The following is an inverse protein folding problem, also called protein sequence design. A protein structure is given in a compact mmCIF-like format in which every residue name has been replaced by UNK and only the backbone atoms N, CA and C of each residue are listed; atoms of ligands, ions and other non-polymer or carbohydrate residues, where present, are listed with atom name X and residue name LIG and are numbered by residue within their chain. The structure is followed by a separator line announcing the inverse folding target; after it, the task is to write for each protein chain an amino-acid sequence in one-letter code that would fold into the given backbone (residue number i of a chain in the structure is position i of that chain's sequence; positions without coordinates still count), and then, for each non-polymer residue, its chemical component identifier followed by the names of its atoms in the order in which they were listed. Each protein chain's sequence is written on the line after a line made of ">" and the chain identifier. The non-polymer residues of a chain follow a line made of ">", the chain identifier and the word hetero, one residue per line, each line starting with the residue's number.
data_IF_041719104043
#
_entry.id   IF_041719104043
#
_cell.length_a   1.000
_cell.length_b   1.000
_cell.length_c   1.000
_cell.angle_alpha   90.00
_cell.angle_beta   90.00
_cell.angle_gamma   90.00
#
_symmetry.space_group_name_H-M   'P 1'
#
loop_
_entity.id
_entity.type
_entity.pdbx_description
1 polymer ?
#
# COMPACT_ATOMS: atom_id res chain seq x y z
N UNK A 1 -28.40 -5.43 11.60
CA UNK A 1 -27.75 -6.47 12.67
C UNK A 1 -26.65 -6.33 13.03
N UNK A 2 -26.33 -5.89 14.26
CA UNK A 2 -25.40 -5.77 15.33
C UNK A 2 -24.14 -6.60 15.16
N UNK A 3 -23.06 -6.00 14.92
CA UNK A 3 -22.17 -6.73 15.11
C UNK A 3 -21.35 -7.73 16.02
N UNK A 4 -21.32 -9.12 16.02
CA UNK A 4 -20.73 -10.24 17.03
C UNK A 4 -19.89 -9.84 17.31
N UNK A 5 -19.63 -10.15 18.93
CA UNK A 5 -18.29 -9.60 19.47
C UNK A 5 -16.85 -10.11 18.92
N UNK A 6 -16.81 -11.59 18.12
CA UNK A 6 -16.07 -11.90 17.18
C UNK A 6 -15.45 -10.87 15.87
N UNK A 7 -16.74 -10.09 15.41
CA UNK A 7 -16.54 -9.02 14.63
C UNK A 7 -16.10 -8.12 15.07
N UNK A 8 -16.17 -7.33 16.63
CA UNK A 8 -15.42 -6.44 17.12
C UNK A 8 -14.09 -6.71 17.16
N UNK A 9 -14.05 -7.25 17.85
CA UNK A 9 -12.45 -8.14 17.79
C UNK A 9 -11.42 -8.00 16.77
N UNK A 10 -12.28 -8.55 15.71
CA UNK A 10 -11.28 -8.69 14.47
C UNK A 10 -11.35 -6.87 13.71
N UNK A 11 -12.37 -6.06 14.10
CA UNK A 11 -12.48 -4.60 13.60
C UNK A 11 -11.36 -3.93 14.01
N UNK A 12 -11.33 -3.98 15.83
CA UNK A 12 -10.26 -3.54 16.38
C UNK A 12 -9.21 -3.68 15.97
N UNK A 13 -8.87 -5.33 15.77
CA UNK A 13 -6.96 -5.56 15.27
C UNK A 13 -7.02 -5.01 13.78
N UNK A 14 -8.12 -4.67 12.98
CA UNK A 14 -8.31 -3.81 11.84
C UNK A 14 -7.98 -2.92 11.98
N UNK A 15 -8.18 -1.86 13.07
CA UNK A 15 -7.83 -0.32 13.34
C UNK A 15 -6.53 -0.20 14.25
N UNK A 16 -6.33 -1.25 14.91
CA UNK A 16 -4.53 -1.27 15.15
C UNK A 16 -3.75 -1.62 13.67
N UNK A 17 -4.08 -2.27 12.91
CA UNK A 17 -2.75 -2.47 11.94
C UNK A 17 -3.01 -1.32 10.92
N UNK A 18 -3.96 -0.36 10.96
CA UNK A 18 -4.62 0.53 9.88
C UNK A 18 -4.08 2.01 10.62
N UNK A 19 -4.18 2.57 11.67
CA UNK A 19 -3.78 3.48 12.19
C UNK A 19 -2.51 3.33 12.94
N UNK A 20 -1.77 2.48 13.55
CA UNK A 20 -1.04 2.48 14.69
C UNK A 20 0.40 1.27 14.12
N UNK A 21 1.24 1.89 14.34
CA UNK A 21 1.97 2.63 14.30
C UNK A 21 2.74 2.97 12.62
N UNK A 22 2.51 4.11 11.93
CA UNK A 22 3.15 4.19 10.78
C UNK A 22 5.11 3.71 10.47
N UNK A 23 5.15 3.79 8.99
CA UNK A 23 5.79 3.13 8.69
C UNK A 23 7.21 3.75 9.30
N UNK A 24 6.99 5.29 9.74
CA UNK A 24 8.11 6.03 9.96
C UNK A 24 8.32 5.40 11.72
N UNK A 25 7.89 5.16 11.99
CA UNK A 25 8.16 5.02 13.97
C UNK A 25 8.34 3.52 13.76
N UNK A 26 8.13 2.91 12.87
CA UNK A 26 9.01 1.80 12.83
C UNK A 26 10.25 1.19 12.01
N UNK A 27 10.55 1.98 11.33
CA UNK A 27 11.91 2.44 10.72
C UNK A 27 12.98 2.71 11.90
N UNK A 28 11.98 4.20 12.64
CA UNK A 28 12.84 4.58 13.48
C UNK A 28 13.08 3.99 14.92
N UNK A 29 12.15 3.03 14.86
CA UNK A 29 12.46 1.67 16.26
C UNK A 29 13.71 0.73 16.05
N UNK A 30 13.54 0.18 14.75
CA UNK A 30 14.59 -0.65 14.16
C UNK A 30 16.03 -0.05 14.26
N UNK A 31 15.90 1.40 13.54
CA UNK A 31 17.17 1.72 13.33
C UNK A 31 17.81 2.58 14.15
N UNK A 32 17.13 2.97 15.70
CA UNK A 32 17.61 3.77 16.60
C UNK A 32 17.96 4.88 16.63
N UNK A 33 17.15 5.56 15.45
CA UNK A 33 17.41 7.03 15.02
C UNK A 33 15.88 7.70 14.44
N UNK A 34 15.67 8.79 15.38
CA UNK A 34 14.25 9.66 14.70
C UNK A 34 14.35 10.19 13.35
N UNK A 35 13.70 9.73 12.57
CA UNK A 35 13.87 9.98 10.78
C UNK A 35 12.95 10.47 11.13
N UNK A 36 11.66 11.25 11.73
CA UNK A 36 10.92 12.68 11.36
C UNK A 36 11.43 13.83 11.34
N UNK A 37 12.77 13.86 11.84
CA UNK A 37 13.86 15.39 11.68
C UNK A 37 14.32 15.38 10.33
N UNK A 38 14.49 14.40 9.12
CA UNK A 38 15.03 14.49 8.27
C UNK A 38 14.14 14.65 7.25
N UNK A 39 12.98 14.92 7.16
CA UNK A 39 11.76 15.46 5.79
C UNK A 39 12.16 16.56 5.32
N UNK A 40 12.64 17.60 6.12
CA UNK A 40 13.11 18.91 5.64
C UNK A 40 14.50 19.51 4.83
N UNK A 41 15.27 18.19 5.16
CA UNK A 41 17.01 18.32 4.49
C UNK A 41 16.79 17.75 3.10
N UNK A 42 16.16 16.86 2.61
CA UNK A 42 16.02 16.53 1.13
C UNK A 42 15.89 17.03 -0.10
N UNK A 43 16.96 17.08 -0.98
CA UNK A 43 16.98 17.76 -1.68
C UNK A 43 16.23 18.09 -2.52
N UNK A 44 15.39 19.21 -3.28
CA UNK A 44 14.41 19.11 -3.97
C UNK A 44 14.08 18.37 -5.21
N UNK A 45 15.49 18.32 -5.92
CA UNK A 45 15.70 16.63 -7.13
C UNK A 45 14.84 15.56 -6.71
N UNK A 46 15.53 15.37 -5.30
CA UNK A 46 14.92 13.75 -5.07
C UNK A 46 13.48 13.85 -4.73
N UNK A 47 12.75 14.28 -4.69
CA UNK A 47 11.03 14.64 -4.07
C UNK A 47 10.62 14.51 -5.68
N UNK A 48 11.34 14.75 -6.69
CA UNK A 48 10.70 14.96 -7.99
C UNK A 48 11.01 13.69 -8.75
N UNK A 49 11.83 12.98 -8.29
CA UNK A 49 12.66 11.65 -8.59
C UNK A 49 11.68 10.54 -7.96
N UNK A 50 11.13 10.70 -6.88
CA UNK A 50 10.65 9.81 -6.13
C UNK A 50 8.89 9.87 -6.11
N UNK A 51 8.35 11.11 -6.51
CA UNK A 51 7.45 11.05 -7.44
C UNK A 51 7.31 10.37 -8.48
N UNK A 52 8.20 10.44 -9.33
CA UNK A 52 8.40 9.84 -10.67
C UNK A 52 8.37 8.37 -10.79
N UNK A 53 9.59 8.16 -9.48
CA UNK A 53 9.97 6.96 -9.33
C UNK A 53 8.05 5.80 -8.56
N UNK A 54 7.33 6.42 -7.79
CA UNK A 54 6.18 6.25 -7.58
C UNK A 54 4.84 6.07 -8.73
N UNK A 55 5.22 7.13 -9.51
CA UNK A 55 4.18 7.32 -10.23
C UNK A 55 4.28 5.98 -10.96
N UNK A 56 5.43 5.70 -12.40
CA UNK A 56 5.42 4.57 -12.61
C UNK A 56 5.54 2.90 -11.80
N UNK A 57 5.84 3.06 -10.92
CA UNK A 57 5.62 2.04 -10.10
C UNK A 57 4.39 1.59 -9.78
N UNK A 58 3.18 2.53 -9.41
CA UNK A 58 1.85 2.35 -9.25
C UNK A 58 1.21 1.53 -10.70
N UNK A 59 1.68 2.63 -11.52
CA UNK A 59 1.02 2.68 -13.37
C UNK A 59 1.69 1.03 -13.61
N UNK A 60 3.16 0.71 -13.48
CA UNK A 60 3.20 -0.94 -13.60
C UNK A 60 2.86 -2.02 -13.04
N UNK A 61 2.83 -1.70 -11.31
CA UNK A 61 1.93 -2.39 -10.56
C UNK A 61 0.17 -2.69 -10.32
N UNK A 62 -0.24 -1.55 -11.09
CA UNK A 62 -1.56 -2.04 -11.95
C UNK A 62 -1.64 -2.19 -13.11
N UNK A 63 -0.85 -2.18 -14.16
CA UNK A 63 -1.06 -2.95 -15.51
C UNK A 63 -0.60 -4.23 -15.30
N UNK A 64 -0.06 -5.01 -14.24
CA UNK A 64 0.62 -6.09 -13.78
C UNK A 64 -0.67 -6.39 -13.08
N UNK A 65 -1.16 -6.08 -12.18
CA UNK A 65 -2.69 -6.11 -11.16
C UNK A 65 -3.70 -6.61 -12.17
N UNK A 66 -4.10 -6.02 -12.86
CA UNK A 66 -5.13 -5.81 -14.24
C UNK A 66 -4.88 -6.95 -15.01
N UNK A 67 -3.56 -7.74 -15.57
CA UNK A 67 -2.99 -8.65 -16.59
C UNK A 67 -3.12 -9.96 -15.94
N UNK A 68 -2.63 -10.16 -14.16
CA UNK A 68 -2.47 -11.68 -13.67
C UNK A 68 -3.47 -11.78 -12.72
N UNK A 69 -3.83 -11.18 -12.29
CA UNK A 69 -4.64 -11.70 -10.64
C UNK A 69 -6.25 -12.11 -11.50
N UNK A 70 -6.59 -11.88 -12.73
CA UNK A 70 -7.19 -12.76 -13.46
C UNK A 70 -7.11 -14.43 -13.63
N UNK A 71 -5.58 -14.85 -13.73
CA UNK A 71 -5.41 -15.92 -14.17
C UNK A 71 -4.77 -16.94 -12.63
N UNK A 72 -6.12 -17.86 -12.55
CA UNK A 72 -6.29 -18.51 -11.45
C UNK A 72 -5.00 -19.42 -11.82
N UNK A 73 -4.26 -19.49 -10.66
CA UNK A 73 -3.58 -20.84 -10.38
C UNK A 73 -3.51 -21.53 -8.55
N UNK A 74 -4.61 -21.99 -8.29
CA UNK A 74 -4.59 -22.57 -6.78
C UNK A 74 -2.99 -23.46 -6.90
N UNK A 75 -2.61 -22.66 -6.22
CA UNK A 75 -1.05 -23.86 -5.59
C UNK A 75 -0.67 -22.86 -4.45
N UNK A 76 -0.66 -23.34 -3.22
CA UNK A 76 0.25 -23.44 -1.93
C UNK A 76 -0.04 -22.22 -0.75
N UNK A 77 -0.14 -22.82 0.72
CA UNK A 77 -0.25 -22.08 1.88
C UNK A 77 0.86 -20.98 1.26
N UNK A 78 0.06 -19.70 1.74
CA UNK A 78 0.71 -18.67 2.55
C UNK A 78 2.47 -18.15 1.85
N UNK A 79 2.45 -17.80 0.21
CA UNK A 79 3.85 -17.49 0.01
C UNK A 79 4.48 -16.40 0.77
N UNK A 80 4.23 -16.24 1.79
CA UNK A 80 4.54 -14.87 2.37
C UNK A 80 6.35 -14.81 2.59
N UNK A 81 6.91 -15.81 3.19
CA UNK A 81 8.32 -15.95 3.66
C UNK A 81 9.25 -15.78 1.90
N UNK A 82 8.34 -16.16 0.71
CA UNK A 82 8.98 -16.33 -0.61
C UNK A 82 8.75 -14.60 -1.09
N UNK A 83 7.86 -13.91 -0.67
CA UNK A 83 8.16 -12.82 -1.17
C UNK A 83 8.64 -12.13 -0.10
N UNK A 84 8.78 -12.30 0.87
CA UNK A 84 9.60 -11.14 1.98
C UNK A 84 11.65 -11.42 1.46
N UNK A 85 11.72 -12.58 1.16
CA UNK A 85 13.10 -13.40 0.89
C UNK A 85 13.13 -12.97 -0.96
N UNK A 86 11.91 -13.13 -2.01
CA UNK A 86 12.46 -12.19 -3.29
C UNK A 86 12.46 -10.48 -2.88
N UNK A 87 11.91 -9.99 -2.22
CA UNK A 87 11.98 -8.58 -1.62
C UNK A 87 13.50 -8.19 -0.86
N UNK A 88 13.32 -9.05 -0.11
CA UNK A 88 14.88 -8.50 0.88
C UNK A 88 16.11 -8.95 -0.58
N UNK A 89 15.95 -9.99 -1.20
CA UNK A 89 17.22 -10.45 -2.28
C UNK A 89 17.10 -8.88 -3.35
N UNK A 90 15.78 -8.61 -3.58
CA UNK A 90 15.76 -7.25 -4.76
C UNK A 90 16.62 -6.29 -3.39
N UNK A 91 16.64 -5.80 -2.28
CA UNK A 91 17.02 -4.77 -1.50
C UNK A 91 18.57 -5.10 -1.37
N UNK A 92 18.92 -6.33 -1.68
CA UNK A 92 20.45 -6.38 -1.64
C UNK A 92 21.22 -6.17 -2.60
N UNK A 93 20.60 -5.52 -4.36
CA UNK A 93 20.93 -5.13 -5.27
C UNK A 93 21.03 -3.51 -4.91
N UNK A 94 19.39 -3.08 -4.26
CA UNK A 94 19.59 -1.88 -4.21
C UNK A 94 20.79 -0.97 -3.45
N UNK A 95 20.99 -1.92 -2.05
CA UNK A 95 21.70 -0.94 -1.46
C UNK A 95 22.99 -0.27 -1.75
N UNK A 96 23.80 -1.18 -2.67
CA UNK A 96 25.03 -0.59 -3.26
C UNK A 96 25.40 0.45 -4.07
N UNK A 97 23.55 1.07 -4.72
CA UNK A 97 23.79 1.79 -5.86
C UNK A 97 22.41 3.17 -5.55
N UNK A 98 22.10 3.14 -4.42
CA UNK A 98 21.50 4.35 -3.47
C UNK A 98 20.06 4.92 -4.29
N UNK A 99 19.85 6.50 -4.78
CA UNK A 99 18.91 7.09 -5.59
C UNK A 99 18.52 6.40 -6.91
N UNK A 100 19.72 6.11 -7.70
CA UNK A 100 19.69 5.73 -9.05
C UNK A 100 18.61 4.03 -8.98
N UNK A 101 19.00 3.49 -8.15
CA UNK A 101 18.27 1.93 -7.95
C UNK A 101 17.12 1.89 -7.96
N UNK A 102 16.82 3.54 -7.57
CA UNK A 102 15.25 3.57 -6.95
C UNK A 102 14.39 3.56 -7.76
N UNK A 103 14.77 3.84 -9.10
CA UNK A 103 13.61 3.47 -10.54
C UNK A 103 13.57 2.34 -10.71
N UNK A 104 14.52 1.09 -11.11
CA UNK A 104 14.42 -0.22 -10.79
C UNK A 104 13.94 -1.00 -9.72
N UNK A 105 14.12 -0.96 -8.72
CA UNK A 105 13.67 -1.89 -7.31
C UNK A 105 12.59 -1.43 -7.08
N UNK A 106 11.96 0.27 -7.29
CA UNK A 106 10.66 0.54 -6.56
C UNK A 106 9.39 -0.03 -7.56
N UNK A 107 9.50 -0.26 -8.99
CA UNK A 107 8.97 -0.50 -9.50
C UNK A 107 8.16 -2.48 -9.37
N UNK A 108 9.70 -3.00 -9.10
CA UNK A 108 9.74 -4.53 -8.88
C UNK A 108 8.87 -4.82 -7.26
N UNK A 109 9.46 -4.23 -6.08
CA UNK A 109 8.91 -4.44 -5.12
C UNK A 109 7.36 -4.08 -4.94
N UNK A 110 6.94 -2.77 -5.94
CA UNK A 110 5.65 -2.72 -5.83
C UNK A 110 4.80 -3.53 -6.71
N UNK A 111 5.33 -3.81 -7.17
CA UNK A 111 4.87 -5.53 -8.20
C UNK A 111 4.26 -6.59 -7.55
N UNK A 112 5.60 -7.20 -6.52
CA UNK A 112 5.75 -7.94 -5.15
C UNK A 112 4.43 -7.61 -4.23
N UNK A 113 4.47 -6.55 -3.75
CA UNK A 113 3.53 -5.92 -3.22
C UNK A 113 1.76 -5.58 -3.10
N UNK A 114 1.89 -5.85 -4.09
CA UNK A 114 0.41 -5.50 -4.74
C UNK A 114 0.04 -7.21 -5.18
N UNK A 115 0.80 -7.98 -5.45
CA UNK A 115 0.83 -9.50 -5.25
C UNK A 115 0.03 -10.07 -3.93
N UNK A 116 1.17 -9.17 -2.75
CA UNK A 116 1.01 -10.05 -1.75
C UNK A 116 -0.29 -9.47 -1.18
N UNK A 117 -0.44 -7.87 -1.70
CA UNK A 117 -2.00 -7.58 -1.01
C UNK A 117 -3.46 -8.23 -1.34
N UNK A 118 -2.85 -8.81 -2.86
CA UNK A 118 -4.03 -9.84 -3.90
C UNK A 118 -4.28 -11.00 -2.84
N UNK A 119 -3.22 -11.42 -2.49
CA UNK A 119 -3.10 -12.97 -1.42
C UNK A 119 -4.25 -12.49 -0.04
N UNK A 120 -3.81 -11.42 0.29
CA UNK A 120 -4.81 -10.76 1.70
C UNK A 120 -5.94 -10.68 1.20
N UNK A 121 -6.15 -10.04 0.22
CA UNK A 121 -7.73 -9.39 -0.07
C UNK A 121 -8.30 -10.95 -0.57
N UNK A 122 -7.31 -11.70 -1.41
CA UNK A 122 -8.09 -13.68 -1.65
C UNK A 122 -8.38 -14.31 -0.09
N UNK A 123 -7.58 -14.18 0.54
CA UNK A 123 -7.91 -14.64 2.19
C UNK A 123 -9.19 -13.88 3.22
N UNK A 124 -8.97 -13.17 2.67
CA UNK A 124 -10.57 -12.38 3.29
C UNK A 124 -11.85 -13.04 2.37
N UNK A 125 -11.99 -13.35 1.53
CA UNK A 125 -13.01 -13.40 0.78
C UNK A 125 -12.97 -12.80 -0.64
N UNK A 126 -12.31 -11.57 -1.49
CA UNK A 126 -12.35 -10.75 -1.77
C UNK A 126 -12.27 -11.56 -3.71
N UNK A 127 -13.35 -11.38 -4.65
CA UNK A 127 -13.42 -11.79 -5.62
C UNK A 127 -12.12 -11.24 -6.81
N UNK A 128 -11.15 -11.59 -6.60
CA UNK A 128 -9.95 -10.84 -7.45
C UNK A 128 -10.18 -10.62 -8.94
N UNK A 129 -11.64 -11.18 -9.67
CA UNK A 129 -11.75 -10.54 -10.86
C UNK A 129 -12.61 -9.61 -11.27
N UNK A 130 -13.14 -9.04 -10.19
CA UNK A 130 -14.05 -7.95 -9.89
C UNK A 130 -12.52 -6.72 -10.10
N UNK A 131 -13.43 -5.69 -11.15
CA UNK A 131 -12.18 -4.77 -11.40
C UNK A 131 -11.92 -4.00 -10.29
N UNK A 132 -13.49 -3.88 -9.57
CA UNK A 132 -13.21 -2.89 -8.48
C UNK A 132 -12.01 -3.86 -7.19
N UNK A 133 -11.93 -4.73 -6.59
CA UNK A 133 -11.11 -5.19 -5.93
C UNK A 133 -9.84 -5.35 -6.37
N UNK A 134 -9.42 -5.11 -7.41
CA UNK A 134 -8.30 -4.94 -8.00
C UNK A 134 -7.54 -3.64 -8.14
N UNK A 135 -8.64 -2.37 -8.23
CA UNK A 135 -8.45 -1.47 -7.62
C UNK A 135 -8.44 -0.95 -6.28
N UNK A 136 -8.67 -1.74 -5.73
CA UNK A 136 -8.83 -1.63 -4.09
C UNK A 136 -7.48 -2.15 -3.58
N UNK A 137 -7.00 -3.19 -4.36
CA UNK A 137 -5.47 -3.63 -4.30
C UNK A 137 -4.34 -2.61 -4.15
N UNK A 138 -4.64 -2.04 -5.44
CA UNK A 138 -3.88 -0.28 -5.47
C UNK A 138 -3.91 0.56 -4.44
N UNK A 139 -5.14 0.67 -3.87
CA UNK A 139 -5.75 1.73 -3.17
C UNK A 139 -5.02 1.86 -1.41
N UNK A 140 -4.57 0.03 -1.68
CA UNK A 140 -3.85 -0.36 -0.21
C UNK A 140 -2.54 0.79 -0.31
N UNK A 141 -1.87 0.93 -1.41
CA UNK A 141 -0.59 1.75 -1.39
C UNK A 141 -0.66 3.10 -1.17
N UNK A 142 -1.84 3.52 -0.92
CA UNK A 142 -2.57 4.97 -0.46
C UNK A 142 -2.62 5.27 0.84
N UNK A 143 -2.78 4.08 1.28
CA UNK A 143 -3.77 4.11 2.65
C UNK A 143 -2.92 4.38 4.13
N UNK A 144 -1.49 4.62 3.61
CA UNK A 144 -0.72 4.61 4.76
C UNK A 144 0.58 5.76 4.71
N UNK A 145 -0.05 6.82 4.35
CA UNK A 145 0.41 8.27 3.65
C UNK A 145 0.33 9.47 4.57
N UNK A 146 0.78 9.90 5.67
CA UNK A 146 0.46 10.74 5.48
C UNK A 146 1.22 12.09 5.54
N UNK A 147 0.29 12.96 4.31
CA UNK A 147 0.07 13.87 4.29
C UNK A 147 0.49 15.56 5.18
N UNK A 148 1.40 15.56 4.75
CA UNK A 148 1.29 17.07 6.09
C UNK A 148 0.48 18.33 5.53
N UNK A 149 0.22 18.46 4.33
CA UNK A 149 -1.45 19.27 3.95
C UNK A 149 -2.58 18.80 4.18
N UNK A 150 -3.36 17.57 4.68
CA UNK A 150 -4.04 17.30 5.29
C UNK A 150 -4.00 17.77 6.40
N UNK A 151 -4.63 18.61 7.36
CA UNK A 151 -5.30 19.27 8.42
C UNK A 151 -5.41 18.13 9.85
N UNK A 152 -4.29 17.78 10.39
CA UNK A 152 -4.49 16.76 11.74
C UNK A 152 -6.12 16.79 11.94
N UNK A 153 -7.20 16.70 11.96
CA UNK A 153 -8.46 16.72 12.33
C UNK A 153 -8.82 15.38 11.58
N UNK A 154 -8.43 15.25 10.37
CA UNK A 154 -8.82 14.28 9.57
C UNK A 154 -8.33 13.36 8.82
N UNK A 155 -7.12 12.64 9.58
CA UNK A 155 -5.97 11.63 9.13
C UNK A 155 -6.94 10.34 9.25
N UNK A 156 -7.73 9.80 9.66
CA UNK A 156 -8.18 8.22 9.67
C UNK A 156 -8.47 7.40 8.32
N UNK A 157 -8.48 6.22 8.52
CA UNK A 157 -8.25 5.50 7.47
C UNK A 157 -9.90 5.35 6.62
N UNK A 158 -11.00 5.53 7.63
CA UNK A 158 -12.42 5.95 6.78
C UNK A 158 -11.91 7.01 5.92
N UNK A 159 -11.53 8.66 6.71
CA UNK A 159 -10.68 9.32 5.54
C UNK A 159 -10.30 9.27 4.38
N UNK A 160 -9.26 8.87 4.26
CA UNK A 160 -8.47 8.40 3.69
C UNK A 160 -9.04 7.64 2.30
N UNK A 161 -9.86 6.47 3.08
CA UNK A 161 -10.78 5.62 1.86
C UNK A 161 -11.44 6.36 0.79
N UNK A 162 -12.27 7.19 1.92
CA UNK A 162 -13.02 7.85 1.21
C UNK A 162 -12.56 8.65 0.39
N UNK A 163 -12.04 9.96 0.32
CA UNK A 163 -10.77 10.55 -0.67
C UNK A 163 -10.56 9.88 -1.82
N UNK A 164 -10.93 8.68 -1.84
CA UNK A 164 -10.11 8.06 -2.98
C UNK A 164 -11.20 7.06 -3.65
N UNK A 165 -12.64 7.06 -2.75
CA UNK A 165 -13.59 6.01 -3.36
C UNK A 165 -14.41 6.83 -5.06
N UNK A 166 -14.08 7.59 -5.30
CA UNK A 166 -14.93 8.02 -6.25
C UNK A 166 -13.63 8.09 -7.48
N UNK A 167 -12.22 8.20 -7.66
CA UNK A 167 -11.32 7.92 -8.34
C UNK A 167 -11.44 6.33 -8.83
N UNK A 168 -11.65 5.57 -7.42
CA UNK A 168 -11.47 4.08 -7.88
C UNK A 168 -12.53 3.25 -8.02
N UNK A 169 -14.15 3.96 -7.91
CA UNK A 169 -15.51 3.70 -8.71
C UNK A 169 -15.00 4.00 -10.03
N UNK A 170 -14.90 5.25 -10.50
CA UNK A 170 -14.87 5.57 -11.98
C UNK A 170 -13.70 4.74 -12.39
N UNK A 171 -12.43 4.48 -12.42
CA UNK A 171 -11.33 3.32 -12.78
C UNK A 171 -12.32 2.39 -12.92
N UNK A 172 -12.73 1.77 -12.12
CA UNK A 172 -13.60 0.34 -11.77
C UNK A 172 -14.37 -0.13 -12.92
N UNK A 173 -15.56 0.96 -13.05
CA UNK A 173 -16.36 1.41 -14.23
C UNK A 173 -16.19 1.05 -15.64
N UNK A 174 -14.70 2.23 -16.08
CA UNK A 174 -14.09 2.00 -17.28
C UNK A 174 -13.44 1.33 -17.55
N UNK A 175 -12.88 0.25 -16.53
CA UNK A 175 -11.88 -0.93 -16.40
C UNK A 175 -13.25 -1.75 -17.04
N UNK A 176 -14.06 -2.07 -16.36
CA UNK A 176 -15.51 -3.31 -16.68
C UNK A 176 -16.29 -2.56 -18.48
N UNK A 177 -16.36 -1.55 -18.81
CA UNK A 177 -16.39 -1.20 -19.78
C UNK A 177 -15.94 -0.90 -21.11
N UNK A 178 -14.54 -1.00 -20.45
CA UNK A 178 -13.56 -0.75 -22.28
C UNK A 178 -12.92 -1.78 -22.21
N UNK A 179 -12.49 -2.71 -21.46
CA UNK A 179 -11.51 -4.24 -21.04
C UNK A 179 -10.02 -3.29 -20.65
N UNK A 180 -9.25 -4.38 -20.91
CA UNK A 180 -8.06 -4.19 -20.72
C UNK A 180 -7.15 -3.49 -21.76
N UNK A 181 -7.89 -2.83 -23.24
CA UNK A 181 -7.95 -2.58 -24.39
C UNK A 181 -7.55 -0.87 -24.29
N UNK A 182 -8.32 -0.11 -23.43
CA UNK A 182 -8.45 1.29 -23.24
C UNK A 182 -7.33 1.23 -21.39
N UNK A 183 -6.52 1.30 -21.35
CA UNK A 183 -5.51 1.08 -20.07
C UNK A 183 -4.97 2.70 -19.82
N UNK A 184 -5.44 3.91 -20.47
CA UNK A 184 -4.97 5.00 -21.00
C UNK A 184 -6.39 5.89 -20.21
N UNK A 185 -6.95 5.46 -19.80
CA UNK A 185 -8.25 6.14 -19.37
C UNK A 185 -7.96 7.11 -18.73
N UNK A 186 -8.64 8.54 -19.15
CA UNK A 186 -8.08 9.60 -17.98
C UNK A 186 -8.33 9.28 -16.56
N UNK A 187 -10.02 8.00 -16.18
CA UNK A 187 -9.77 7.75 -14.64
C UNK A 187 -9.13 7.39 -13.97
N UNK A 188 -8.18 6.17 -14.87
CA UNK A 188 -6.97 5.03 -14.19
C UNK A 188 -6.15 5.98 -14.04
N UNK A 189 -5.66 6.99 -15.13
CA UNK A 189 -4.66 7.81 -14.65
C UNK A 189 -4.72 8.93 -13.75
N UNK A 190 -6.19 9.22 -12.98
CA UNK A 190 -6.52 10.62 -12.22
C UNK A 190 -5.92 9.30 -10.94
N UNK A 191 -6.50 7.82 -10.87
CA UNK A 191 -6.39 7.19 -9.45
C UNK A 191 -4.78 6.85 -9.42
N UNK A 192 -3.88 6.71 -10.70
CA UNK A 192 -3.23 6.52 -10.18
C UNK A 192 -1.96 7.81 -9.80
N UNK A 193 -2.31 8.74 -10.12
CA UNK A 193 -1.78 10.23 -9.35
C UNK A 193 -2.53 10.27 -8.04
N UNK A 194 -3.62 10.16 -7.80
CA UNK A 194 -3.73 10.22 -6.12
C UNK A 194 -2.70 9.27 -5.37
N UNK A 195 -2.67 7.89 -5.91
CA UNK A 195 -2.29 6.85 -5.14
C UNK A 195 -0.64 6.93 -4.80
N UNK A 196 -0.03 7.52 -6.16
CA UNK A 196 1.36 7.67 -6.17
C UNK A 196 1.83 9.05 -5.49
N UNK A 197 1.00 10.05 -5.29
CA UNK A 197 0.73 11.13 -4.20
C UNK A 197 1.06 10.71 -3.02
N UNK A 198 0.26 9.93 -2.46
CA UNK A 198 0.83 9.20 -0.92
C UNK A 198 1.36 8.32 -1.14
N UNK A 199 1.66 7.14 -1.88
CA UNK A 199 2.63 6.20 -1.77
C UNK A 199 4.42 6.82 -1.86
N UNK A 200 4.45 8.01 -2.61
CA UNK A 200 5.58 8.41 -2.65
C UNK A 200 6.22 9.51 -0.76
N UNK A 201 5.12 9.84 -0.17
CA UNK A 201 5.47 9.55 1.14
C UNK A 201 5.89 8.55 1.65
N UNK A 202 5.79 7.53 1.75
CA UNK A 202 6.01 6.26 2.05
C UNK A 202 7.55 5.86 1.31
N UNK A 203 7.66 5.92 0.33
CA UNK A 203 8.92 5.50 -0.69
C UNK A 203 9.91 7.05 0.01
N UNK A 204 9.21 8.05 0.38
CA UNK A 204 10.49 9.06 0.80
C UNK A 204 10.74 8.58 2.59
N UNK A 205 9.99 7.84 2.99
CA UNK A 205 10.61 7.59 4.60
C UNK A 205 11.81 6.46 4.01
N UNK A 206 11.04 5.31 3.48
CA UNK A 206 12.13 4.42 3.00
C UNK A 206 13.72 4.70 2.44
N UNK A 207 13.58 5.94 1.52
CA UNK A 207 14.56 6.63 0.83
C UNK A 207 15.47 7.14 2.24
N UNK A 208 14.74 7.91 2.85
CA UNK A 208 15.49 8.52 4.05
C UNK A 208 16.24 7.49 5.14
N UNK A 209 15.68 6.53 5.59
CA UNK A 209 16.36 5.09 6.05
C UNK A 209 17.11 4.69 5.41
N UNK A 210 17.11 4.13 3.75
CA UNK A 210 18.22 4.08 3.28
C UNK A 210 19.22 5.00 3.24
N UNK A 211 19.27 6.04 3.31
CA UNK A 211 20.18 7.22 3.39
C UNK A 211 21.15 7.46 4.88
N UNK A 212 20.70 6.60 5.48
CA UNK A 212 21.72 6.56 7.08
C UNK A 212 22.97 5.98 6.99
N UNK A 213 23.95 6.42 7.62
CA UNK A 213 25.23 6.01 6.65
C UNK A 213 25.42 4.18 7.38
N UNK A 214 24.58 3.92 8.61
CA UNK A 214 25.13 2.87 9.16
C UNK A 214 24.08 1.49 8.62
N UNK A 215 23.43 2.00 7.82
CA UNK A 215 22.89 0.99 6.76
C UNK A 215 23.66 0.81 6.11
N UNK A 216 24.47 -0.68 5.54
CA UNK A 216 24.86 -1.48 4.60
C UNK A 216 23.65 -2.07 3.89
N UNK A 217 24.28 -3.07 2.95
CA UNK A 217 23.45 -4.08 2.41
C UNK A 217 22.18 -5.28 3.66
N UNK A 218 22.78 -5.46 4.46
CA UNK A 218 21.64 -5.80 5.18
C UNK A 218 20.43 -5.07 5.95
N UNK A 219 21.18 -3.75 6.01
CA UNK A 219 20.24 -2.93 6.34
C UNK A 219 19.24 -2.37 5.32
N UNK A 220 19.49 -2.43 4.25
CA UNK A 220 18.24 -2.47 3.11
C UNK A 220 17.74 -3.37 2.56
N UNK A 221 18.07 -4.52 3.06
CA UNK A 221 16.80 -5.90 2.85
C UNK A 221 15.91 -5.87 3.88
N UNK A 222 16.36 -4.98 5.22
CA UNK A 222 15.46 -5.48 6.57
C UNK A 222 14.29 -3.86 6.25
N UNK A 223 14.89 -2.77 6.03
CA UNK A 223 14.33 -1.78 5.29
C UNK A 223 13.24 -1.95 4.36
N UNK A 224 13.70 -2.67 3.22
CA UNK A 224 12.38 -3.31 2.54
C UNK A 224 11.37 -4.75 2.91
N UNK A 225 11.96 -5.14 4.02
CA UNK A 225 11.14 -6.46 4.68
C UNK A 225 10.20 -5.37 5.25
N UNK A 226 10.23 -4.13 6.15
CA UNK A 226 9.46 -3.79 7.11
C UNK A 226 8.34 -2.58 5.97
N UNK A 227 9.01 -2.48 4.97
CA UNK A 227 8.14 -1.89 3.71
C UNK A 227 7.25 -2.96 3.58
N UNK A 228 7.38 -4.00 3.59
CA UNK A 228 6.60 -4.82 2.49
C UNK A 228 5.40 -5.01 3.70
N UNK A 229 5.98 -4.90 4.85
CA UNK A 229 5.54 -5.56 5.86
C UNK A 229 4.39 -4.53 6.45
N UNK A 230 4.99 -3.49 6.53
CA UNK A 230 3.10 -1.83 6.44
C UNK A 230 2.32 -2.56 5.58
N UNK A 231 2.43 -2.83 4.17
CA UNK A 231 1.47 -2.92 3.45
C UNK A 231 0.80 -4.03 3.40
N UNK A 232 1.14 -4.82 4.14
CA UNK A 232 0.35 -6.18 4.38
C UNK A 232 0.16 -5.92 5.31
N UNK A 233 0.14 -5.14 6.41
CA UNK A 233 -0.52 -5.02 7.58
C UNK A 233 -1.85 -3.87 7.03
N UNK A 234 -1.52 -2.91 6.23
CA UNK A 234 -2.82 -1.82 5.94
C UNK A 234 -3.46 -2.90 4.81
N UNK A 235 -2.97 -3.75 3.90
CA UNK A 235 -3.88 -4.88 3.27
C UNK A 235 -5.07 -5.64 4.31
N UNK A 236 -4.43 -6.06 5.45
CA UNK A 236 -5.09 -7.20 5.99
C UNK A 236 -6.26 -6.19 7.20
N UNK A 237 -5.86 -4.82 7.43
CA UNK A 237 -7.09 -3.90 8.03
C UNK A 237 -7.62 -3.80 7.07
N UNK A 238 -7.69 -3.38 6.03
CA UNK A 238 -8.66 -2.64 4.77
C UNK A 238 -9.27 -3.88 4.89
N UNK A 239 -8.99 -5.15 4.22
CA UNK A 239 -9.89 -6.18 3.84
C UNK A 239 -10.46 -6.72 4.78
N UNK A 240 -10.43 -7.04 6.04
CA UNK A 240 -11.16 -7.03 7.20
C UNK A 240 -12.10 -6.23 7.16
N UNK A 241 -11.97 -4.90 7.34
CA UNK A 241 -12.90 -4.04 7.41
C UNK A 241 -13.96 -4.31 6.10
N UNK A 242 -13.56 -4.16 4.88
CA UNK A 242 -14.14 -4.41 3.65
C UNK A 242 -15.33 -5.57 3.95
N UNK A 243 -14.53 -7.13 4.84
CA UNK A 243 -15.48 -7.94 4.61
C UNK A 243 -16.60 -7.96 5.97
N UNK A 244 -16.24 -7.06 6.63
CA UNK A 244 -17.10 -6.90 7.55
C UNK A 244 -18.38 -6.27 7.25
N UNK A 245 -18.15 -4.96 6.26
CA UNK A 245 -19.06 -3.94 5.35
C UNK A 245 -19.76 -4.64 4.29
N UNK A 246 -19.43 -5.87 4.12
CA UNK A 246 -20.34 -7.10 3.26
C UNK A 246 -21.13 -7.87 3.75
N UNK A 247 -21.03 -8.33 5.18
CA UNK A 247 -21.58 -8.81 6.17
C UNK A 247 -22.98 -8.19 7.01
N UNK A 248 -22.33 -6.95 7.41
CA UNK A 248 -23.21 -6.05 8.32
C UNK A 248 -23.69 -4.90 7.61
N UNK A 249 -23.16 -4.17 6.65
CA UNK A 249 -23.02 -3.23 6.03
C UNK A 249 -22.26 -1.95 6.23
N UNK A 250 -21.95 -1.29 5.67
CA UNK A 250 -20.87 -0.28 5.75
C UNK A 250 -20.98 0.89 6.65
N UNK A 251 -22.12 0.89 6.75
CA UNK A 251 -22.51 2.66 7.78
C UNK A 251 -22.07 1.93 9.53
N UNK A 252 -22.64 0.68 9.67
CA UNK A 252 -22.40 0.29 11.01
C UNK A 252 -21.39 -0.39 11.17
N UNK A 253 -20.54 -0.67 10.33
CA UNK A 253 -19.19 -0.80 10.11
C UNK A 253 -18.28 0.10 10.88
N UNK A 254 -18.39 1.35 10.03
CA UNK A 254 -17.94 2.62 10.30
C UNK A 254 -18.35 3.07 11.72
N UNK A 255 -19.57 2.93 12.15
CA UNK A 255 -19.99 4.08 13.74
C UNK A 255 -18.96 2.61 14.88
N UNK A 256 -19.06 1.22 14.37
CA UNK A 256 -18.32 0.95 16.05
C UNK A 256 -17.14 0.58 15.41
N UNK A 257 -16.38 0.93 13.78
CA UNK A 257 -14.75 1.27 14.28
C UNK A 257 -14.20 3.02 14.66
N UNK A 258 -15.45 3.86 15.07
CA UNK A 258 -15.27 4.78 15.00
C UNK A 258 -15.41 5.03 16.88
N UNK A 259 -16.16 4.15 17.28
CA UNK A 259 -15.81 3.61 18.76
C UNK A 259 -14.99 3.03 19.32
N UNK A 260 -14.68 2.33 18.76
CA UNK A 260 -13.27 1.78 19.21
C UNK A 260 -11.80 2.45 19.26
#
# INVERSE_FOLDING_TARGET
>A
MSLSSTDIDELRQAKILLENPGLVARLSDVLGTPLEKGFGMLPRKWGQLINEAASKSIAKAMDVALKTMERGQAVGQSANAWHKLAVGASGAVGGAFGLSALLIELPVSTTIMLRSIADVARSEGEDLNSPEVQLECVQVLALGGRSDKDNAAETGYFAARAAMAQAVAEAARQVAQKGLVQRKGAALVQLIAQVASRFSVNVSEKVMAQAVPVVGALGGAVINTLFMEHFQRMARGHFIVRRLERLHGAEEVKVVYAGL
#
